data_IF_950399143012
#
_entry.id   IF_950399143012
#
_cell.length_a   1.000
_cell.length_b   1.000
_cell.length_c   1.000
_cell.angle_alpha   90.00
_cell.angle_beta   90.00
_cell.angle_gamma   90.00
#
_symmetry.space_group_name_H-M   'P 1'
#
loop_
_entity.id
_entity.type
_entity.pdbx_description
1 polymer ?
#
# COMPACT_ATOMS: atom_id res chain seq x y z
N UNK A 1 8.43 13.28 7.23
CA UNK A 1 7.37 13.69 7.99
C UNK A 1 7.09 12.90 9.32
N UNK A 2 6.70 12.86 10.41
CA UNK A 2 6.57 12.54 12.09
C UNK A 2 5.90 11.16 12.17
N UNK A 3 6.45 10.21 12.82
CA UNK A 3 6.05 8.75 13.48
C UNK A 3 4.39 9.28 13.06
N UNK A 4 3.50 10.11 13.68
CA UNK A 4 1.66 9.47 13.55
C UNK A 4 1.20 9.80 11.97
N UNK A 5 2.03 10.85 10.76
CA UNK A 5 1.48 11.42 9.87
C UNK A 5 1.73 9.62 8.85
N UNK A 6 2.92 9.26 9.43
CA UNK A 6 3.61 7.87 8.41
C UNK A 6 2.42 6.71 8.81
N UNK A 7 1.75 7.16 10.04
CA UNK A 7 0.89 5.79 10.78
C UNK A 7 -0.56 5.86 9.97
N UNK A 8 -0.70 7.49 9.82
CA UNK A 8 -1.91 7.69 8.60
C UNK A 8 -1.58 7.42 7.48
N UNK A 9 -0.72 7.64 6.97
CA UNK A 9 -0.77 7.70 5.50
C UNK A 9 -0.36 6.23 5.34
N UNK A 10 0.28 6.02 6.17
CA UNK A 10 -0.20 3.65 6.06
C UNK A 10 -1.25 3.33 6.06
N UNK A 11 -2.01 3.99 7.16
CA UNK A 11 -3.36 3.34 7.36
C UNK A 11 -4.40 3.59 5.95
N UNK A 12 -4.29 5.11 5.58
CA UNK A 12 -5.03 4.80 4.24
C UNK A 12 -4.10 4.08 3.09
N UNK A 13 -2.95 4.05 2.81
CA UNK A 13 -2.96 3.14 2.00
C UNK A 13 -3.38 1.55 1.71
N UNK A 14 -2.94 1.19 3.43
CA UNK A 14 -4.11 -0.18 3.65
C UNK A 14 -5.45 -0.14 2.77
N UNK A 15 -6.22 0.93 3.52
CA UNK A 15 -7.87 1.56 2.79
C UNK A 15 -7.55 1.19 1.19
N UNK A 16 -6.48 2.16 0.46
CA UNK A 16 -6.76 1.92 -0.69
C UNK A 16 -6.31 0.92 -1.51
N UNK A 17 -5.20 -0.14 -1.01
CA UNK A 17 -4.72 -1.56 -1.60
C UNK A 17 -5.94 -2.20 -1.00
N UNK A 18 -6.62 -2.48 0.42
CA UNK A 18 -7.81 -3.16 -0.26
C UNK A 18 -8.64 -2.94 -0.36
N UNK A 19 -9.31 -1.89 -1.49
CA UNK A 19 -10.08 -1.49 -2.37
C UNK A 19 -9.60 -2.20 -3.74
N UNK A 20 -8.10 -1.92 -3.98
CA UNK A 20 -7.41 -2.53 -5.28
C UNK A 20 -7.28 -3.75 -5.52
N UNK A 21 -7.07 -4.36 -4.27
CA UNK A 21 -7.10 -5.78 -4.27
C UNK A 21 -8.47 -6.73 -4.48
N UNK A 22 -9.78 -6.16 -3.85
CA UNK A 22 -10.84 -6.80 -3.90
C UNK A 22 -11.49 -5.98 -6.08
N UNK A 23 -10.74 -4.99 -6.24
CA UNK A 23 -11.30 -4.56 -7.69
C UNK A 23 -10.50 -5.40 -8.94
N UNK A 24 -9.12 -5.79 -8.56
CA UNK A 24 -8.60 -6.84 -8.99
C UNK A 24 -9.36 -8.25 -9.02
N UNK A 25 -9.93 -8.75 -7.91
CA UNK A 25 -10.66 -10.12 -8.07
C UNK A 25 -11.48 -10.35 -8.89
N UNK A 26 -11.19 -11.43 -9.90
CA UNK A 26 -11.62 -12.18 -11.21
C UNK A 26 -11.02 -11.54 -12.50
N UNK A 27 -10.25 -11.15 -12.16
CA UNK A 27 -8.89 -10.73 -13.44
C UNK A 27 -8.17 -11.35 -13.65
N UNK A 28 -7.89 -12.29 -14.24
CA UNK A 28 -7.16 -13.01 -14.69
C UNK A 28 -5.27 -12.46 -14.87
N UNK A 29 -5.45 -11.71 -15.94
CA UNK A 29 -4.49 -10.92 -15.79
C UNK A 29 -4.01 -10.19 -14.47
N UNK A 30 -4.70 -9.72 -13.48
CA UNK A 30 -4.18 -8.99 -12.77
C UNK A 30 -3.96 -10.07 -11.43
N UNK A 31 -4.30 -11.37 -11.14
CA UNK A 31 -3.95 -12.60 -10.52
C UNK A 31 -2.99 -12.33 -9.57
N UNK A 32 -1.73 -11.80 -10.06
CA UNK A 32 -0.21 -11.83 -9.40
C UNK A 32 -0.08 -10.43 -8.83
N UNK A 33 -0.79 -9.64 -9.54
CA UNK A 33 -0.71 -8.37 -8.47
C UNK A 33 -1.94 -8.05 -7.05
N UNK A 34 -2.68 -9.03 -7.23
CA UNK A 34 -3.56 -9.64 -5.46
C UNK A 34 -2.77 -9.99 -4.84
N UNK A 35 -1.69 -10.39 -4.95
CA UNK A 35 -0.83 -11.50 -4.22
C UNK A 35 0.36 -10.45 -3.61
N UNK A 36 1.12 -9.35 -4.64
CA UNK A 36 1.70 -8.61 -4.50
C UNK A 36 0.95 -7.62 -3.44
N UNK A 37 -0.72 -7.00 -3.44
CA UNK A 37 -1.32 -6.58 -2.97
C UNK A 37 -1.13 -6.65 -1.14
N UNK A 38 -1.75 -8.43 -1.39
CA UNK A 38 -1.54 -8.71 0.30
C UNK A 38 0.21 -8.72 0.84
N UNK A 39 1.49 -8.94 -0.01
CA UNK A 39 2.41 -8.32 1.01
C UNK A 39 3.21 -7.14 1.27
N UNK A 40 2.47 -5.80 0.30
CA UNK A 40 2.31 -4.73 0.67
C UNK A 40 1.99 -4.78 1.91
N UNK A 41 0.35 -4.68 2.36
CA UNK A 41 -0.39 -4.44 3.12
C UNK A 41 0.41 -5.28 4.61
N UNK A 42 1.15 -6.39 4.42
CA UNK A 42 1.85 -7.02 5.71
C UNK A 42 2.86 -5.89 5.81
N UNK A 43 3.42 -5.26 5.29
CA UNK A 43 4.66 -4.22 5.70
C UNK A 43 3.74 -3.15 6.30
N UNK A 44 2.85 -2.74 5.41
CA UNK A 44 2.20 -1.57 5.87
C UNK A 44 1.52 -1.38 7.37
N UNK A 45 1.04 -2.79 7.68
CA UNK A 45 0.52 -3.12 9.02
C UNK A 45 1.95 -3.45 10.12
N UNK A 46 2.78 -3.83 9.68
CA UNK A 46 4.23 -3.90 10.22
C UNK A 46 4.37 -2.37 10.76
N UNK A 47 4.37 -1.46 9.90
CA UNK A 47 4.53 0.29 10.03
C UNK A 47 3.73 1.08 10.89
N UNK A 48 2.79 0.37 10.86
CA UNK A 48 1.77 0.89 11.87
C UNK A 48 1.79 0.03 13.48
N UNK A 49 2.16 -0.75 13.26
CA UNK A 49 2.47 -1.78 14.93
C UNK A 49 4.24 -1.25 15.42
N UNK A 50 4.93 -0.58 14.42
CA UNK A 50 6.33 -0.44 15.36
C UNK A 50 6.16 0.73 15.90
N UNK A 51 7.52 0.88 16.97
CA UNK A 51 6.94 1.37 18.15
C UNK A 51 7.74 2.54 17.68
N UNK A 52 6.95 4.16 18.10
CA UNK A 52 7.19 5.32 17.88
C UNK A 52 8.72 6.09 17.41
N UNK A 53 9.22 5.49 18.49
CA UNK A 53 10.56 6.07 18.38
C UNK A 53 11.28 5.40 16.95
N UNK A 54 11.52 4.00 16.82
CA UNK A 54 12.02 3.05 15.91
C UNK A 54 11.27 3.61 14.55
N UNK A 55 10.03 4.02 14.32
CA UNK A 55 9.36 4.81 13.14
C UNK A 55 9.92 5.91 13.09
N UNK A 56 10.34 6.39 13.81
CA UNK A 56 10.83 7.86 13.65
C UNK A 56 12.41 7.38 13.31
N UNK A 57 13.07 7.34 13.50
CA UNK A 57 14.70 6.53 13.57
C UNK A 57 14.58 6.56 11.88
N UNK A 58 13.48 4.98 11.40
CA UNK A 58 13.84 4.41 10.02
C UNK A 58 12.86 5.68 9.37
N UNK A 59 12.62 6.40 9.76
CA UNK A 59 11.88 7.25 9.07
C UNK A 59 12.38 7.22 7.05
N UNK A 60 13.18 7.80 7.21
CA UNK A 60 13.65 7.88 5.69
C UNK A 60 14.10 6.92 4.91
N UNK A 61 14.17 5.66 5.64
CA UNK A 61 13.46 4.48 4.73
C UNK A 61 12.31 3.95 4.41
N UNK A 62 11.68 4.01 5.46
CA UNK A 62 9.94 4.04 5.29
C UNK A 62 9.22 5.25 4.27
N UNK A 63 9.31 6.44 4.62
CA UNK A 63 9.01 7.48 3.67
C UNK A 63 8.93 7.19 2.05
N UNK A 64 10.29 7.14 1.32
CA UNK A 64 10.32 5.89 0.10
C UNK A 64 9.35 4.73 -0.27
N UNK A 65 9.37 3.53 0.43
CA UNK A 65 8.25 3.27 0.21
C UNK A 65 6.70 3.33 0.53
N UNK A 66 5.82 4.29 1.24
CA UNK A 66 4.99 4.67 1.15
C UNK A 66 5.09 5.64 0.03
N UNK A 67 5.28 6.03 -0.49
CA UNK A 67 5.72 6.90 -1.99
C UNK A 67 5.87 5.52 -2.94
N UNK A 68 6.63 4.89 -3.07
CA UNK A 68 6.29 3.74 -3.99
C UNK A 68 4.76 2.94 -4.21
N UNK A 69 4.22 2.82 -2.21
CA UNK A 69 2.89 2.10 -2.50
C UNK A 69 1.88 2.84 -2.96
N UNK A 70 1.80 4.08 -2.87
CA UNK A 70 1.26 5.36 -3.53
C UNK A 70 0.87 5.33 -5.03
N UNK A 71 2.31 5.20 -5.23
CA UNK A 71 2.22 4.97 -6.98
C UNK A 71 1.62 4.32 -7.71
N UNK A 72 1.74 3.00 -6.66
CA UNK A 72 1.56 1.58 -7.30
C UNK A 72 -0.12 1.78 -7.13
N UNK A 73 -0.63 1.96 -6.18
CA UNK A 73 -2.61 2.07 -6.02
C UNK A 73 -2.69 2.92 -7.27
N UNK A 74 -2.39 3.80 -7.81
CA UNK A 74 -2.46 4.21 -8.53
C UNK A 74 -2.38 3.80 -10.36
N UNK A 75 -1.48 3.33 -10.12
CA UNK A 75 -1.22 1.98 -11.04
C UNK A 75 -1.85 0.52 -11.32
N UNK A 76 -2.22 0.52 -10.44
CA UNK A 76 -3.10 -0.53 -9.93
C UNK A 76 -4.77 -0.43 -10.64
N UNK A 77 -4.76 0.63 -9.90
CA UNK A 77 -6.35 1.44 -10.24
C UNK A 77 -6.63 1.60 -11.96
N UNK A 78 -5.56 2.29 -12.25
CA UNK A 78 -5.76 2.42 -13.85
C UNK A 78 -6.11 1.60 -14.30
N UNK A 79 -4.80 0.38 -13.80
CA UNK A 79 -4.64 -1.02 -14.95
C UNK A 79 -6.18 -1.70 -14.81
N UNK A 80 -7.25 -1.51 -13.95
CA UNK A 80 -8.01 -2.08 -13.48
C UNK A 80 -9.62 -1.42 -14.40
N UNK A 81 -8.81 -0.33 -14.67
CA UNK A 81 -10.37 0.73 -14.92
C UNK A 81 -9.80 0.12 -16.70
N UNK A 82 -8.36 -0.20 -17.32
CA UNK A 82 -8.75 -0.33 -18.53
C UNK A 82 -8.77 -1.59 -18.96
N UNK A 83 -8.93 -2.63 -18.08
CA UNK A 83 -9.31 -4.30 -17.85
C UNK A 83 -11.07 -4.55 -18.29
N UNK A 84 -11.46 -3.66 -17.37
CA UNK A 84 -12.69 -3.73 -17.03
C UNK A 84 -13.53 -2.65 -18.15
N UNK A 85 -13.42 -2.40 -19.16
CA UNK A 85 -13.85 -0.99 -20.27
C UNK A 85 -13.78 -2.32 -21.28
#
# INVERSE_FOLDING_TARGET
>A
MNSTQIRQDADKLLVDLTGASESCSGITELSSETSKIEEIKFILVSMTMMDEKDLQDDKDDVIPILEAVREYCSFITLKVEELKN
#
